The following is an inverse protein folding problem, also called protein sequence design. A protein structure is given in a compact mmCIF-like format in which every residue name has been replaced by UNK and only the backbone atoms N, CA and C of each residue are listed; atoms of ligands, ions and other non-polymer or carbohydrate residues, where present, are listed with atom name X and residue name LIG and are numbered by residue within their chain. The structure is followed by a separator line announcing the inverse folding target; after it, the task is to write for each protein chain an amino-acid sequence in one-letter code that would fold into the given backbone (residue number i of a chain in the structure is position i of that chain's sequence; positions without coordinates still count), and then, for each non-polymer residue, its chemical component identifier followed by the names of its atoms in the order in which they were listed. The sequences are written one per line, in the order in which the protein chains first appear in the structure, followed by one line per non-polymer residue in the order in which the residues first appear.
data_IF_552180383144
#
_entry.id   IF_552180383144
#
_cell.length_a   1.000
_cell.length_b   1.000
_cell.length_c   1.000
_cell.angle_alpha   90.00
_cell.angle_beta   90.00
_cell.angle_gamma   90.00
#
_symmetry.space_group_name_H-M   'P 1'
#
loop_
_entity.id
_entity.type
_entity.pdbx_description
1 polymer ?
#
# COMPACT_ATOMS: atom_id res chain seq x y z
N UNK A 1 -11.41 -43.30 38.74
CA UNK A 1 -11.21 -42.26 37.56
C UNK A 1 -10.95 -42.63 35.72
N UNK A 2 -10.60 -43.50 35.64
CA UNK A 2 -10.12 -44.43 34.07
C UNK A 2 -11.15 -45.15 33.21
N UNK A 3 -12.54 -44.61 34.12
CA UNK A 3 -13.65 -45.35 32.96
C UNK A 3 -14.66 -43.90 31.99
N UNK A 4 -14.27 -42.67 32.23
CA UNK A 4 -14.47 -41.62 31.47
C UNK A 4 -13.54 -41.14 30.14
N UNK A 5 -12.19 -41.70 30.43
CA UNK A 5 -11.26 -41.36 29.32
C UNK A 5 -11.68 -42.33 28.06
N UNK A 6 -11.94 -43.41 28.34
CA UNK A 6 -12.38 -44.73 27.31
C UNK A 6 -13.33 -43.49 26.66
N UNK A 7 -14.94 -43.80 26.54
CA UNK A 7 -15.87 -42.88 25.85
C UNK A 7 -15.02 -42.42 24.88
N UNK A 8 -14.14 -40.61 25.62
CA UNK A 8 -13.72 -39.80 24.66
C UNK A 8 -12.88 -39.83 23.62
N UNK A 9 -11.72 -40.56 24.32
CA UNK A 9 -10.99 -41.21 23.41
C UNK A 9 -11.29 -41.90 22.36
N UNK A 10 -12.37 -42.62 22.41
CA UNK A 10 -13.38 -43.47 21.34
C UNK A 10 -13.82 -42.87 20.29
N UNK A 11 -14.62 -41.82 20.92
CA UNK A 11 -14.90 -40.52 20.02
C UNK A 11 -14.36 -39.83 19.15
N UNK A 12 -12.90 -38.86 20.10
CA UNK A 12 -11.60 -38.58 19.17
C UNK A 12 -11.23 -39.71 17.88
N UNK A 13 -11.66 -41.12 18.14
CA UNK A 13 -10.58 -41.93 16.89
C UNK A 13 -11.76 -41.89 16.06
N UNK A 14 -12.68 -41.78 16.10
CA UNK A 14 -13.93 -41.79 15.63
C UNK A 14 -14.20 -40.83 14.42
N UNK A 15 -13.66 -39.87 15.37
CA UNK A 15 -13.62 -38.29 14.71
C UNK A 15 -12.60 -38.16 13.84
N UNK A 16 -11.58 -38.51 13.88
CA UNK A 16 -10.19 -38.45 13.22
C UNK A 16 -10.43 -39.39 12.04
N UNK A 17 -11.12 -40.21 11.90
CA UNK A 17 -11.44 -41.58 10.67
C UNK A 17 -12.33 -40.82 9.90
N UNK A 18 -13.32 -40.37 10.62
CA UNK A 18 -14.42 -39.54 9.24
C UNK A 18 -13.31 -37.78 9.26
N UNK A 19 -12.60 -37.17 9.80
CA UNK A 19 -12.53 -36.22 9.16
C UNK A 19 -10.90 -36.96 8.04
N UNK A 20 -10.40 -37.80 7.99
CA UNK A 20 -9.41 -38.01 7.37
C UNK A 20 -10.27 -38.55 6.01
N UNK A 21 -11.40 -39.50 6.50
CA UNK A 21 -12.16 -39.49 4.44
C UNK A 21 -12.56 -38.49 4.24
N UNK A 22 -12.99 -37.66 5.12
CA UNK A 22 -13.61 -36.08 4.37
C UNK A 22 -12.05 -35.23 3.83
N UNK A 23 -11.21 -35.28 4.13
CA UNK A 23 -9.63 -35.03 3.32
C UNK A 23 -9.43 -35.55 2.57
N UNK A 24 -9.40 -37.07 2.85
CA UNK A 24 -9.43 -37.87 1.26
C UNK A 24 -10.05 -37.94 0.29
N UNK A 25 -11.28 -37.86 0.71
CA UNK A 25 -12.54 -37.64 -0.34
C UNK A 25 -12.33 -36.30 -1.36
N UNK A 26 -12.24 -34.94 -0.20
CA UNK A 26 -11.91 -33.68 -0.48
C UNK A 26 -13.33 -33.19 -1.18
N UNK A 27 -13.84 -31.81 -1.70
CA UNK A 27 -14.46 -31.33 -2.35
C UNK A 27 -14.71 -31.23 -4.05
N UNK A 28 -15.72 -31.95 -4.42
CA UNK A 28 -16.05 -31.77 -5.80
C UNK A 28 -16.28 -30.53 -6.30
N UNK A 29 -15.48 -30.01 -7.33
CA UNK A 29 -15.63 -28.42 -7.57
C UNK A 29 -15.63 -28.51 -9.19
N UNK A 30 -17.55 -27.94 -9.59
CA UNK A 30 -17.90 -27.91 -10.97
C UNK A 30 -16.46 -26.65 -11.71
N UNK A 31 -15.27 -27.32 -12.62
CA UNK A 31 -14.44 -26.50 -13.16
C UNK A 31 -15.49 -25.56 -13.74
N UNK A 32 -16.35 -25.71 -14.12
CA UNK A 32 -17.17 -24.57 -15.37
C UNK A 32 -17.66 -24.16 -15.19
N UNK A 33 -18.71 -23.92 -13.55
CA UNK A 33 -19.11 -23.00 -13.12
C UNK A 33 -18.17 -21.89 -12.59
N UNK A 34 -16.45 -22.30 -12.39
CA UNK A 34 -15.65 -21.92 -11.80
C UNK A 34 -15.41 -21.04 -12.61
N UNK A 35 -14.79 -21.63 -14.03
CA UNK A 35 -14.04 -20.31 -15.03
C UNK A 35 -15.51 -19.50 -15.37
N UNK A 36 -16.70 -19.99 -15.26
CA UNK A 36 -18.12 -18.73 -15.34
C UNK A 36 -17.68 -17.62 -14.54
N UNK A 37 -17.82 -17.99 -13.25
CA UNK A 37 -17.62 -16.83 -11.90
C UNK A 37 -16.19 -16.03 -12.28
N UNK A 38 -15.47 -16.64 -12.44
CA UNK A 38 -13.60 -16.42 -12.70
C UNK A 38 -13.91 -15.19 -14.23
N UNK A 39 -14.29 -15.25 -14.87
CA UNK A 39 -14.48 -15.02 -16.00
C UNK A 39 -15.66 -13.32 -15.65
N UNK A 40 -16.59 -13.50 -14.97
CA UNK A 40 -17.19 -12.36 -14.62
C UNK A 40 -16.41 -11.74 -13.67
N UNK A 41 -16.45 -12.02 -12.75
CA UNK A 41 -15.85 -11.03 -11.50
C UNK A 41 -14.15 -10.71 -12.13
N UNK A 42 -13.81 -11.01 -13.25
CA UNK A 42 -12.57 -10.37 -13.83
C UNK A 42 -12.75 -9.35 -14.57
N UNK A 43 -13.72 -9.13 -15.29
CA UNK A 43 -14.85 -8.29 -16.11
C UNK A 43 -14.75 -6.89 -15.02
N UNK A 44 -15.70 -7.35 -13.79
CA UNK A 44 -16.28 -6.43 -12.73
C UNK A 44 -15.18 -5.63 -12.06
N UNK A 45 -13.85 -6.60 -11.89
CA UNK A 45 -12.79 -5.86 -11.23
C UNK A 45 -11.65 -4.90 -12.47
N UNK A 46 -11.87 -5.40 -13.83
CA UNK A 46 -11.31 -4.51 -14.67
C UNK A 46 -11.73 -3.25 -14.51
N UNK A 47 -12.94 -3.15 -14.79
CA UNK A 47 -14.18 -2.09 -14.90
C UNK A 47 -14.04 -1.16 -13.51
N UNK A 48 -14.11 -1.87 -12.10
CA UNK A 48 -13.46 -0.98 -11.06
C UNK A 48 -12.35 -0.75 -10.84
N UNK A 49 -11.22 -0.87 -11.57
CA UNK A 49 -9.91 -0.72 -11.62
C UNK A 49 -9.73 0.39 -12.70
N UNK A 50 -10.36 0.53 -13.88
CA UNK A 50 -10.12 1.55 -14.35
C UNK A 50 -11.05 2.37 -14.16
N UNK A 51 -11.77 2.45 -13.05
CA UNK A 51 -12.66 3.98 -12.50
C UNK A 51 -11.92 4.44 -11.19
N UNK A 52 -11.68 3.46 -10.14
CA UNK A 52 -10.34 3.68 -9.23
C UNK A 52 -9.39 4.81 -9.79
N UNK A 53 -8.82 4.67 -11.23
CA UNK A 53 -7.61 4.68 -11.31
C UNK A 53 -7.34 6.48 -11.84
N UNK A 54 -9.12 5.99 -13.20
CA UNK A 54 -9.27 7.55 -13.07
C UNK A 54 -9.63 8.29 -12.03
N UNK A 55 -10.34 8.22 -11.18
CA UNK A 55 -10.43 9.01 -9.86
C UNK A 55 -9.44 9.54 -9.21
N UNK A 56 -8.26 8.77 -8.93
CA UNK A 56 -7.01 8.84 -8.60
C UNK A 56 -6.47 10.18 -9.50
N UNK A 57 -6.33 9.65 -11.11
CA UNK A 57 -5.28 10.83 -11.17
C UNK A 57 -6.10 11.73 -11.85
N UNK A 58 -7.41 11.98 -11.70
CA UNK A 58 -7.91 13.29 -11.79
C UNK A 58 -7.87 13.75 -10.07
N UNK A 59 -7.72 13.05 -9.03
CA UNK A 59 -7.15 13.95 -7.77
C UNK A 59 -6.04 13.79 -7.17
N UNK A 60 -4.90 13.34 -8.05
CA UNK A 60 -3.24 13.55 -8.10
C UNK A 60 -2.77 14.10 -8.98
N UNK A 61 -3.55 14.38 -10.30
CA UNK A 61 -2.82 14.69 -11.44
C UNK A 61 -1.76 13.66 -11.84
N UNK A 62 -1.26 14.15 -12.82
CA UNK A 62 -0.31 12.84 -13.79
C UNK A 62 0.11 12.11 -12.76
N UNK A 63 0.93 12.20 -11.36
CA UNK A 63 1.83 11.15 -10.88
C UNK A 63 1.47 10.15 -10.84
N UNK A 64 1.72 8.70 -11.26
CA UNK A 64 1.47 7.62 -11.09
C UNK A 64 1.06 7.36 -9.52
N UNK A 65 0.05 6.54 -9.26
CA UNK A 65 -0.11 6.06 -7.97
C UNK A 65 -0.54 4.80 -7.72
N UNK A 66 0.42 3.92 -7.04
CA UNK A 66 -0.11 2.44 -6.70
C UNK A 66 -1.22 2.40 -5.11
N UNK A 67 -2.14 2.33 -6.04
CA UNK A 67 -3.42 1.88 -5.27
C UNK A 67 -3.50 0.59 -4.06
N UNK A 68 -2.56 -0.06 -4.29
CA UNK A 68 -2.02 -1.02 -3.48
C UNK A 68 -0.73 -0.67 -2.54
N UNK A 69 -0.18 0.18 -2.20
CA UNK A 69 0.78 0.99 -1.42
C UNK A 69 -0.13 1.74 -0.57
N UNK A 70 -0.06 0.71 1.15
CA UNK A 70 -0.25 1.82 1.80
C UNK A 70 0.09 3.48 2.30
N UNK A 71 1.08 3.93 1.66
CA UNK A 71 1.97 4.66 1.38
C UNK A 71 0.94 5.66 0.49
N UNK A 72 1.10 5.23 -0.48
CA UNK A 72 0.02 6.11 -1.87
C UNK A 72 -1.25 6.17 -1.54
N UNK A 73 -2.08 4.95 -0.91
CA UNK A 73 -3.37 5.21 -0.83
C UNK A 73 -3.43 6.35 0.54
N UNK A 74 -3.02 6.33 1.62
CA UNK A 74 -2.58 7.64 2.85
C UNK A 74 -2.43 9.00 1.82
N UNK A 75 -1.52 9.11 1.06
CA UNK A 75 -1.10 10.27 0.34
C UNK A 75 -2.86 10.49 -0.60
N UNK A 76 -3.04 10.28 -0.89
CA UNK A 76 -4.30 10.27 -1.84
C UNK A 76 -5.89 10.74 -1.16
N UNK A 77 -5.47 10.09 0.23
CA UNK A 77 -7.00 9.83 1.39
C UNK A 77 -6.75 11.58 1.79
N UNK A 78 -5.26 11.62 2.30
CA UNK A 78 -5.35 12.75 2.99
C UNK A 78 -4.49 13.93 3.10
N UNK A 79 -4.32 13.84 1.46
CA UNK A 79 -3.39 14.65 0.81
C UNK A 79 -2.05 15.44 1.46
N UNK A 80 -1.19 14.65 2.63
CA UNK A 80 -0.41 14.50 3.10
C UNK A 80 0.55 13.55 3.76
N UNK A 81 2.16 13.85 2.77
CA UNK A 81 3.16 12.81 2.79
C UNK A 81 4.18 13.11 4.03
N UNK A 82 4.58 12.06 4.63
CA UNK A 82 5.36 12.08 5.79
C UNK A 82 6.72 12.33 4.92
N UNK A 83 7.62 13.44 5.53
CA UNK A 83 8.69 13.33 5.08
C UNK A 83 9.58 12.13 5.38
N UNK A 84 9.87 12.14 6.75
CA UNK A 84 10.48 11.53 7.30
C UNK A 84 10.52 10.11 8.23
N UNK A 85 9.89 8.83 7.40
CA UNK A 85 9.29 7.91 8.14
C UNK A 85 10.28 7.45 9.31
N UNK A 86 11.38 7.58 9.51
CA UNK A 86 12.21 6.79 10.83
C UNK A 86 12.05 7.76 12.04
N UNK A 87 11.35 8.99 11.90
CA UNK A 87 11.44 9.69 12.78
C UNK A 87 10.12 9.97 13.37
N UNK A 88 9.15 9.68 12.11
CA UNK A 88 7.69 9.77 12.12
C UNK A 88 7.22 8.30 12.86
N UNK A 89 8.01 7.71 12.84
CA UNK A 89 7.98 5.71 13.42
C UNK A 89 8.36 6.11 14.73
N UNK A 90 9.57 6.80 15.25
CA UNK A 90 10.11 7.27 16.39
C UNK A 90 9.53 7.67 17.04
N UNK A 91 8.40 9.04 16.84
CA UNK A 91 7.84 9.66 17.38
C UNK A 91 6.64 9.27 18.22
N UNK A 92 5.87 8.77 16.85
CA UNK A 92 4.57 7.92 16.94
C UNK A 92 4.50 6.58 17.52
N UNK A 93 6.07 6.07 18.28
CA UNK A 93 6.12 5.10 18.74
C UNK A 93 5.64 3.81 17.83
N UNK A 94 5.52 4.03 16.56
CA UNK A 94 5.13 2.87 15.61
C UNK A 94 6.44 2.13 15.88
N UNK A 95 6.25 0.79 16.02
CA UNK A 95 6.87 -0.34 15.82
C UNK A 95 6.62 -1.92 17.16
N UNK A 96 7.76 -2.79 16.71
CA UNK A 96 7.39 -3.96 18.15
C UNK A 96 8.55 -4.04 18.88
N UNK A 97 8.33 -4.64 19.67
CA UNK A 97 8.99 -4.82 21.37
C UNK A 97 9.25 -6.28 21.51
N UNK A 98 10.69 -6.88 21.90
CA UNK A 98 10.47 -8.59 21.98
C UNK A 98 9.76 -8.26 23.73
N UNK A 99 8.48 -9.10 23.66
CA UNK A 99 8.45 -9.47 24.97
C UNK A 99 8.48 -10.86 25.22
N UNK A 100 9.55 -11.58 25.52
CA UNK A 100 9.68 -13.02 25.92
C UNK A 100 10.14 -13.69 24.57
N UNK A 101 9.73 -14.95 24.17
CA UNK A 101 9.47 -15.16 23.20
C UNK A 101 8.65 -14.65 21.37
N UNK A 102 7.95 -13.66 22.01
CA UNK A 102 7.04 -13.04 21.01
C UNK A 102 6.98 -11.63 20.56
N UNK A 103 7.03 -11.51 19.33
CA UNK A 103 7.07 -9.66 18.93
C UNK A 103 5.50 -9.18 19.54
N UNK A 104 5.88 -8.09 20.29
CA UNK A 104 4.38 -7.49 20.41
C UNK A 104 4.49 -6.01 19.63
N UNK A 105 3.31 -5.53 19.24
CA UNK A 105 3.57 -3.87 19.05
C UNK A 105 3.99 -3.00 20.39
N UNK A 106 4.43 -1.90 20.13
CA UNK A 106 4.53 -1.05 21.11
C UNK A 106 3.02 -0.38 21.61
N UNK A 107 3.02 0.28 22.62
CA UNK A 107 2.38 0.92 22.90
C UNK A 107 2.20 2.04 22.60
N UNK A 108 1.49 2.98 21.77
CA UNK A 108 1.54 4.09 21.33
C UNK A 108 1.34 5.09 22.49
N UNK A 109 1.43 6.28 22.56
CA UNK A 109 2.05 7.35 23.04
C UNK A 109 0.76 8.16 22.74
N UNK A 110 -0.21 8.17 23.72
CA UNK A 110 -1.38 9.35 23.84
C UNK A 110 -1.09 10.58 23.72
N UNK A 111 -0.38 11.44 22.96
CA UNK A 111 -0.27 13.36 23.00
C UNK A 111 -1.42 14.19 22.93
N UNK A 112 -1.18 15.32 23.54
CA UNK A 112 -2.40 16.08 23.43
C UNK A 112 -3.04 16.60 22.31
N UNK A 113 -3.95 16.95 21.86
CA UNK A 113 -4.82 17.20 20.03
C UNK A 113 -3.65 18.53 20.07
N UNK A 114 -3.59 19.36 20.66
CA UNK A 114 -2.59 20.24 19.87
C UNK A 114 -1.03 20.17 19.87
N UNK A 115 -0.58 19.63 20.64
CA UNK A 115 0.95 18.57 20.32
C UNK A 115 0.77 17.97 19.08
N UNK A 116 -0.07 17.11 19.20
CA UNK A 116 -0.33 15.70 17.97
C UNK A 116 -0.23 16.65 16.37
N UNK A 117 -1.84 17.80 16.98
CA UNK A 117 -1.34 18.33 15.34
C UNK A 117 -0.20 19.11 15.05
N UNK A 118 0.31 19.60 16.17
CA UNK A 118 1.61 20.48 15.71
C UNK A 118 3.09 19.46 14.97
N UNK A 119 2.77 18.35 15.72
CA UNK A 119 3.65 17.58 15.11
C UNK A 119 3.77 17.10 14.17
N UNK A 120 2.40 16.66 13.56
CA UNK A 120 1.71 16.36 12.06
C UNK A 120 2.11 17.09 11.64
N UNK A 121 1.86 18.62 11.60
CA UNK A 121 2.18 19.61 10.40
C UNK A 121 3.94 19.63 9.97
N UNK A 122 4.48 19.65 11.04
CA UNK A 122 6.01 19.48 11.25
C UNK A 122 6.24 18.59 10.38
N UNK A 123 6.11 17.05 10.68
CA UNK A 123 6.79 16.14 9.78
C UNK A 123 5.59 15.47 8.90
N UNK A 124 4.90 16.15 8.19
CA UNK A 124 3.94 16.06 7.19
C UNK A 124 4.23 17.17 5.99
N UNK A 125 4.49 17.11 4.92
CA UNK A 125 4.08 17.85 3.52
C UNK A 125 3.07 17.87 2.65
N UNK A 126 2.33 19.11 2.60
CA UNK A 126 1.39 18.86 1.29
C UNK A 126 1.51 18.24 0.48
N UNK A 127 0.84 17.52 -0.41
CA UNK A 127 1.01 17.25 -1.73
C UNK A 127 0.59 17.96 -2.82
N UNK A 128 0.86 18.48 -3.40
CA UNK A 128 -0.45 19.34 -4.99
C UNK A 128 0.13 18.41 -5.86
N UNK A 129 -1.27 18.47 -7.05
CA UNK A 129 -1.14 18.15 -8.28
C UNK A 129 -0.08 18.78 -9.35
N UNK A 130 0.12 17.36 -9.81
CA UNK A 130 1.45 17.18 -10.74
C UNK A 130 0.49 17.06 -11.90
N UNK A 131 1.61 18.09 -13.23
CA UNK A 131 1.20 17.93 -14.37
C UNK A 131 2.74 17.41 -14.88
N UNK A 132 2.33 16.43 -15.87
CA UNK A 132 3.46 15.33 -16.26
C UNK A 132 4.16 16.08 -17.97
N UNK A 133 4.76 16.73 -17.97
CA UNK A 133 6.03 17.18 -19.12
C UNK A 133 6.92 15.73 -19.34
N UNK A 134 7.22 16.03 -20.90
CA UNK A 134 7.78 14.96 -21.88
C UNK A 134 9.16 15.79 -21.28
N UNK A 135 10.54 14.71 -20.96
CA UNK A 135 11.56 14.43 -20.28
C UNK A 135 12.53 15.34 -21.50
N UNK A 136 12.49 16.87 -22.06
CA UNK A 136 13.62 16.86 -22.84
C UNK A 136 15.02 16.39 -22.91
N UNK A 137 15.17 16.00 -21.91
CA UNK A 137 17.08 15.18 -21.66
C UNK A 137 17.14 14.12 -22.09
N UNK A 138 15.75 12.96 -22.53
CA UNK A 138 15.40 11.80 -23.09
C UNK A 138 15.09 11.55 -23.77
N UNK A 139 14.15 13.17 -24.52
CA UNK A 139 13.26 13.26 -25.25
C UNK A 139 11.90 11.57 -25.27
N UNK A 140 11.80 11.70 -23.17
CA UNK A 140 10.94 10.68 -22.96
C UNK A 140 11.08 9.13 -23.19
N UNK A 141 12.07 8.83 -23.86
CA UNK A 141 13.03 7.48 -23.12
C UNK A 141 13.56 7.10 -21.99
N UNK A 142 13.45 7.77 -21.28
CA UNK A 142 13.82 7.36 -19.75
C UNK A 142 15.63 7.14 -19.71
N UNK A 143 15.66 6.69 -20.87
CA UNK A 143 17.48 6.71 -20.99
C UNK A 143 18.10 7.70 -22.29
N UNK A 144 19.81 7.53 -21.90
CA UNK A 144 20.20 8.47 -22.66
C UNK A 144 22.01 7.68 -23.13
N UNK A 145 21.75 7.85 -24.43
CA UNK A 145 23.48 7.48 -24.85
C UNK A 145 24.22 8.77 -24.33
N UNK A 146 25.74 8.40 -23.50
CA UNK A 146 26.26 9.28 -23.27
C UNK A 146 27.14 9.81 -23.89
N UNK A 147 27.32 11.01 -24.07
CA UNK A 147 29.33 11.13 -25.22
C UNK A 147 29.95 10.65 -24.67
N UNK A 148 31.00 10.21 -24.90
CA UNK A 148 32.77 9.47 -24.52
C UNK A 148 33.29 11.50 -25.01
N UNK A 149 34.41 11.44 -23.72
CA UNK A 149 35.79 11.93 -24.19
C UNK A 149 35.93 12.43 -25.63
N UNK A 150 36.02 11.57 -26.44
CA UNK A 150 36.21 11.31 -27.58
C UNK A 150 34.90 12.07 -29.06
N UNK A 151 33.76 12.76 -28.49
CA UNK A 151 33.07 12.98 -29.25
C UNK A 151 31.70 12.05 -29.71
N UNK A 152 31.74 10.15 -29.22
CA UNK A 152 30.97 9.24 -30.08
C UNK A 152 30.11 9.31 -28.80
N UNK A 153 28.94 8.30 -29.57
CA UNK A 153 27.73 8.36 -28.32
C UNK A 153 28.35 6.86 -28.07
N UNK A 154 28.25 6.57 -26.29
CA UNK A 154 28.34 5.32 -25.85
C UNK A 154 27.36 4.21 -26.18
N UNK A 155 27.85 3.15 -26.52
CA UNK A 155 27.29 2.25 -26.46
C UNK A 155 26.60 1.49 -25.20
N UNK A 156 26.99 2.11 -23.97
CA UNK A 156 25.94 1.77 -23.02
C UNK A 156 24.76 2.89 -23.11
N UNK A 157 23.71 2.02 -22.81
CA UNK A 157 22.32 3.36 -22.26
C UNK A 157 22.45 3.59 -20.79
N UNK A 158 22.45 4.83 -20.52
CA UNK A 158 22.33 5.70 -19.11
C UNK A 158 21.22 5.76 -18.72
N UNK A 159 20.63 5.77 -17.14
CA UNK A 159 19.03 6.27 -16.99
C UNK A 159 19.39 7.77 -16.97
N UNK A 160 18.93 8.23 -17.64
CA UNK A 160 18.55 9.53 -17.87
C UNK A 160 18.46 10.66 -16.20
N UNK A 161 19.33 11.32 -15.59
CA UNK A 161 19.40 11.94 -14.82
C UNK A 161 18.28 13.15 -13.99
N UNK A 162 17.49 13.44 -15.06
CA UNK A 162 16.60 14.49 -14.71
C UNK A 162 15.54 13.82 -14.49
N UNK A 163 14.97 12.68 -15.67
CA UNK A 163 13.43 12.09 -15.08
C UNK A 163 13.93 10.87 -14.14
N UNK A 164 15.40 10.46 -14.23
CA UNK A 164 15.25 9.25 -13.45
C UNK A 164 14.77 8.02 -13.90
N UNK A 165 14.84 7.96 -15.13
CA UNK A 165 14.20 6.76 -16.14
C UNK A 165 12.93 6.67 -16.55
N UNK A 166 12.21 7.58 -15.62
CA UNK A 166 10.78 7.77 -15.81
C UNK A 166 10.30 8.29 -17.38
N UNK A 167 11.04 8.64 -18.68
CA UNK A 167 10.99 9.94 -19.30
C UNK A 167 10.22 11.01 -19.00
N UNK A 168 9.47 11.11 -18.06
CA UNK A 168 8.17 12.16 -17.87
C UNK A 168 8.80 13.16 -16.85
N UNK A 169 8.75 14.43 -16.56
CA UNK A 169 8.92 15.37 -15.30
C UNK A 169 7.93 15.72 -14.56
N UNK A 170 7.42 15.50 -13.75
CA UNK A 170 6.03 15.79 -12.70
C UNK A 170 6.71 17.31 -12.39
N UNK A 171 6.08 18.51 -12.45
CA UNK A 171 5.72 19.46 -11.83
C UNK A 171 4.81 19.50 -11.35
N UNK A 172 5.09 20.14 -9.46
CA UNK A 172 3.97 20.23 -8.64
C UNK A 172 2.79 21.73 -9.70
N UNK A 173 1.86 21.65 -9.56
CA UNK A 173 0.83 22.82 -9.17
C UNK A 173 0.53 23.28 -7.95
N UNK A 174 -0.02 24.30 -8.11
CA UNK A 174 -0.85 25.35 -6.78
C UNK A 174 -1.97 24.61 -6.16
N UNK A 175 -2.47 23.42 -6.90
CA UNK A 175 -3.59 23.01 -6.14
C UNK A 175 -3.29 21.43 -5.53
N UNK A 176 -4.06 21.49 -4.22
CA UNK A 176 -3.38 20.55 -3.52
C UNK A 176 -4.42 19.02 -3.97
N UNK A 177 -3.27 18.59 -4.03
CA UNK A 177 -3.91 16.75 -4.28
C UNK A 177 -4.33 16.05 -3.48
N UNK A 178 -5.23 14.86 -3.98
CA UNK A 178 -5.69 13.83 -2.91
C UNK A 178 -7.51 14.61 -2.40
N UNK A 179 -7.92 13.57 -1.67
CA UNK A 179 -9.46 13.80 -1.67
C UNK A 179 -9.78 14.48 -0.23
N UNK A 180 -8.61 14.91 0.70
CA UNK A 180 -8.33 15.47 1.81
C UNK A 180 -9.65 15.63 2.85
N UNK A 181 -9.55 13.90 3.11
CA UNK A 181 -9.81 13.26 3.82
C UNK A 181 -9.57 13.88 5.22
N UNK A 182 -10.22 14.04 6.40
CA UNK A 182 -10.31 14.20 7.66
C UNK A 182 -10.25 12.48 8.73
N UNK A 183 -9.17 12.56 8.95
CA UNK A 183 -9.26 11.01 9.48
C UNK A 183 -10.14 10.99 10.82
N UNK A 184 -10.81 9.81 10.89
CA UNK A 184 -11.59 9.72 12.10
C UNK A 184 -11.36 9.48 13.37
N UNK A 185 -10.05 9.22 13.59
CA UNK A 185 -9.30 9.33 14.58
C UNK A 185 -7.99 9.90 14.32
N UNK A 186 -7.74 10.87 14.66
CA UNK A 186 -6.15 11.49 14.64
C UNK A 186 -5.31 11.13 14.83
N UNK A 187 -5.39 10.51 16.20
CA UNK A 187 -4.08 9.62 16.62
C UNK A 187 -4.04 8.31 16.36
N UNK A 188 -4.66 7.71 15.17
CA UNK A 188 -4.18 6.94 14.20
C UNK A 188 -3.31 6.43 12.81
N UNK A 189 -2.23 6.46 13.77
CA UNK A 189 -1.34 6.90 12.59
C UNK A 189 -0.69 5.41 12.28
N UNK A 190 -0.11 5.71 11.24
CA UNK A 190 0.73 4.15 10.71
C UNK A 190 2.05 4.67 10.09
N UNK A 191 2.99 3.69 9.26
CA UNK A 191 4.34 4.15 8.94
C UNK A 191 4.56 5.10 7.66
N UNK A 192 3.23 5.34 6.79
CA UNK A 192 3.08 5.90 5.64
C UNK A 192 2.00 7.07 6.43
N UNK A 193 2.16 7.14 6.87
CA UNK A 193 1.24 8.64 7.75
C UNK A 193 -0.10 8.26 8.63
N UNK A 194 -1.25 8.51 7.94
CA UNK A 194 -2.63 7.70 9.03
C UNK A 194 -2.77 6.48 8.10
N UNK A 195 -3.63 5.99 9.22
CA UNK A 195 -4.00 4.60 8.57
C UNK A 195 -5.54 4.51 7.56
N UNK A 196 -5.20 3.55 6.52
CA UNK A 196 -6.31 3.29 5.21
C UNK A 196 -6.59 2.11 5.61
N UNK A 197 -6.79 1.50 6.64
CA UNK A 197 -7.47 0.02 6.76
C UNK A 197 -8.88 0.05 6.38
N UNK A 198 -9.69 -0.72 6.36
CA UNK A 198 -11.09 -0.58 6.37
C UNK A 198 -11.66 0.01 7.88
N UNK A 199 -11.34 -0.74 8.89
CA UNK A 199 -11.90 -0.18 10.24
C UNK A 199 -11.86 1.33 10.35
N UNK A 200 -10.47 1.75 9.58
CA UNK A 200 -10.81 3.46 9.80
C UNK A 200 -11.15 4.39 8.93
N UNK A 201 -11.78 3.50 7.85
CA UNK A 201 -12.55 4.39 7.05
C UNK A 201 -13.80 4.08 6.92
N UNK A 202 -14.23 3.31 7.38
CA UNK A 202 -15.92 3.12 7.79
C UNK A 202 -16.09 3.76 9.35
#
# INVERSE_FOLDING_TARGET
MERTLLPTLRLSLEMTETLTEIERNGLKVNLTTLKEIETEFQAELEELEIRLNDMAREAMGDTPINLASPDDRSILLYSRKVVDKREWSRVFNLGHEMRGATMKPKQRVRMKKTVFASTVRRMTEVVHKTVGSRCAGCIGFGRVRPVNKNGEPSKALRICKPCNGAGVIYTPTSEVAGFKVVPRDPYDTASAGFKTDKTTLE
#
